data_IF_895099095697
#
_entry.id   IF_895099095697
#
_cell.length_a   1.000
_cell.length_b   1.000
_cell.length_c   1.000
_cell.angle_alpha   90.00
_cell.angle_beta   90.00
_cell.angle_gamma   90.00
#
_symmetry.space_group_name_H-M   'P 1'
#
loop_
_entity.id
_entity.type
_entity.pdbx_description
1 polymer ?
#
# COMPACT_ATOMS: atom_id res chain seq x y z
N UNK A 1 33.71 -26.82 29.18
CA UNK A 1 32.50 -26.72 27.94
C UNK A 1 32.53 -25.52 27.38
N UNK A 2 33.59 -25.23 26.23
CA UNK A 2 33.43 -24.17 25.65
C UNK A 2 32.38 -24.13 24.53
N UNK A 3 31.44 -23.27 24.34
CA UNK A 3 30.47 -22.64 23.06
C UNK A 3 30.52 -21.00 23.17
N UNK A 4 31.44 -19.95 22.70
CA UNK A 4 31.14 -20.39 21.69
C UNK A 4 30.31 -18.97 20.96
N UNK A 5 30.94 -17.81 21.02
CA UNK A 5 30.39 -16.68 20.47
C UNK A 5 30.07 -16.89 18.94
N UNK A 6 28.35 -15.97 18.60
CA UNK A 6 28.65 -15.76 17.09
C UNK A 6 27.64 -14.69 16.98
N UNK A 7 28.05 -13.37 16.35
CA UNK A 7 27.11 -12.22 16.03
C UNK A 7 27.53 -11.08 16.44
N UNK A 8 28.55 -10.45 15.16
CA UNK A 8 28.39 -8.84 15.18
C UNK A 8 27.27 -8.38 14.50
N UNK A 9 27.43 -7.03 14.56
CA UNK A 9 26.23 -6.10 13.81
C UNK A 9 24.74 -6.02 13.29
N UNK A 10 23.96 -5.75 14.57
CA UNK A 10 22.71 -5.07 14.20
C UNK A 10 23.13 -3.72 14.68
N UNK A 11 23.63 -2.45 13.62
CA UNK A 11 23.71 -1.16 14.01
C UNK A 11 22.03 -0.88 13.97
N UNK A 12 21.45 -0.97 14.97
CA UNK A 12 20.39 -0.64 15.19
C UNK A 12 20.72 0.79 15.87
N UNK A 13 19.46 2.22 14.54
CA UNK A 13 19.83 3.07 15.08
C UNK A 13 19.22 3.47 16.37
N UNK A 14 20.39 4.13 17.24
CA UNK A 14 19.79 4.13 18.79
C UNK A 14 19.41 5.05 19.05
N UNK A 15 18.04 4.66 19.37
CA UNK A 15 16.52 5.79 19.85
C UNK A 15 15.16 5.31 19.34
N UNK A 16 14.74 4.54 18.87
CA UNK A 16 13.65 3.80 18.73
C UNK A 16 13.81 2.60 19.55
N UNK A 17 12.55 2.29 20.67
CA UNK A 17 12.47 1.46 20.85
C UNK A 17 11.29 0.43 20.28
N UNK A 18 11.10 -0.05 19.68
CA UNK A 18 9.66 -0.65 18.79
C UNK A 18 9.26 -1.16 20.07
N UNK A 19 8.17 -0.48 20.85
CA UNK A 19 7.41 -1.61 21.80
C UNK A 19 6.77 -2.97 20.44
N UNK A 20 7.32 -4.51 21.00
CA UNK A 20 6.28 -5.05 20.45
C UNK A 20 5.31 -5.13 20.00
N UNK A 21 4.39 -5.43 18.99
CA UNK A 21 2.94 -4.85 18.84
C UNK A 21 2.22 -6.25 19.62
N UNK A 22 1.04 -5.49 20.00
CA UNK A 22 0.69 -6.68 20.92
C UNK A 22 -0.26 -7.80 19.65
N UNK A 23 0.07 -9.01 20.13
CA UNK A 23 -0.63 -10.09 19.57
C UNK A 23 -1.88 -9.92 19.17
N UNK A 24 -2.76 -9.48 19.96
CA UNK A 24 -4.06 -9.16 19.91
C UNK A 24 -4.66 -8.14 19.60
N UNK A 25 -5.64 -7.70 18.92
CA UNK A 25 -6.15 -6.13 18.51
C UNK A 25 -7.12 -5.69 19.77
N UNK A 26 -7.08 -4.48 19.80
CA UNK A 26 -8.07 -3.68 20.69
C UNK A 26 -9.26 -4.28 20.72
N UNK A 27 -9.54 -4.39 22.53
CA UNK A 27 -11.00 -5.16 22.19
C UNK A 27 -12.44 -4.11 21.72
N UNK A 28 -11.92 -2.95 22.14
CA UNK A 28 -13.32 -1.77 21.45
C UNK A 28 -12.85 -2.02 19.57
N UNK A 29 -11.68 -2.02 19.23
CA UNK A 29 -12.31 -2.33 17.86
C UNK A 29 -12.93 -3.30 17.34
N UNK A 30 -12.78 -4.80 18.17
CA UNK A 30 -13.67 -5.91 17.93
C UNK A 30 -15.33 -5.43 17.91
N UNK A 31 -15.43 -4.95 19.29
CA UNK A 31 -16.55 -5.05 19.91
C UNK A 31 -17.57 -3.51 18.40
N UNK A 32 -17.00 -2.78 18.17
CA UNK A 32 -17.03 -2.10 16.96
C UNK A 32 -17.39 -2.54 15.38
N UNK A 33 -16.79 -3.55 15.22
CA UNK A 33 -17.05 -4.67 13.82
C UNK A 33 -18.25 -4.76 14.03
N UNK A 34 -18.95 -4.35 12.93
CA UNK A 34 -20.45 -4.20 11.85
C UNK A 34 -20.30 -6.28 12.24
N UNK A 35 -21.21 -6.93 12.28
CA UNK A 35 -21.17 -8.49 12.03
C UNK A 35 -21.34 -8.96 10.10
N UNK A 36 -20.41 -9.26 9.70
CA UNK A 36 -20.10 -9.70 8.15
C UNK A 36 -21.17 -10.61 7.88
N UNK A 37 -22.32 -10.61 7.17
CA UNK A 37 -23.10 -11.12 6.23
C UNK A 37 -22.29 -12.16 5.33
N UNK A 38 -21.86 -13.43 6.01
CA UNK A 38 -21.48 -14.75 5.26
C UNK A 38 -21.61 -14.96 3.70
N UNK A 39 -23.34 -14.88 3.87
CA UNK A 39 -23.78 -15.17 2.53
C UNK A 39 -23.72 -14.20 1.60
N UNK A 40 -24.30 -13.08 1.84
CA UNK A 40 -23.34 -11.67 0.77
C UNK A 40 -21.98 -11.69 0.63
N UNK A 41 -20.86 -12.13 1.56
CA UNK A 41 -19.98 -12.14 1.31
C UNK A 41 -19.67 -12.67 0.66
N UNK A 42 -20.50 -14.22 0.34
CA UNK A 42 -20.14 -15.47 -0.73
C UNK A 42 -20.34 -15.02 -1.49
N UNK A 43 -21.98 -14.50 -1.66
CA UNK A 43 -22.21 -14.03 -2.82
C UNK A 43 -20.92 -12.70 -4.08
N UNK A 44 -20.76 -11.91 -3.28
CA UNK A 44 -19.77 -11.15 -3.85
C UNK A 44 -18.39 -11.95 -4.35
N UNK A 45 -18.00 -12.96 -3.29
CA UNK A 45 -16.63 -13.57 -4.03
C UNK A 45 -16.91 -13.78 -5.29
N UNK A 46 -18.00 -14.42 -5.13
CA UNK A 46 -18.90 -15.55 -6.14
C UNK A 46 -19.12 -14.67 -7.39
N UNK A 47 -19.28 -13.65 -7.45
CA UNK A 47 -19.63 -12.13 -8.43
C UNK A 47 -18.11 -11.45 -9.01
N UNK A 48 -17.17 -11.74 -8.14
CA UNK A 48 -15.76 -10.86 -8.31
C UNK A 48 -15.56 -12.03 -8.84
N UNK A 49 -15.44 -13.39 -8.59
CA UNK A 49 -14.68 -14.80 -9.43
C UNK A 49 -15.27 -14.62 -11.02
N UNK A 50 -16.51 -14.30 -11.25
CA UNK A 50 -16.97 -14.17 -12.14
C UNK A 50 -16.90 -13.38 -13.50
N UNK A 51 -16.80 -12.12 -12.82
CA UNK A 51 -16.39 -10.79 -13.43
C UNK A 51 -14.81 -10.95 -13.26
N UNK A 52 -13.95 -11.53 -12.66
CA UNK A 52 -12.68 -11.77 -13.06
C UNK A 52 -12.57 -13.23 -13.72
N UNK A 53 -13.40 -14.10 -14.22
CA UNK A 53 -13.35 -14.80 -15.39
C UNK A 53 -13.05 -13.89 -17.11
N UNK A 54 -11.74 -14.66 -17.70
CA UNK A 54 -11.42 -14.30 -18.55
C UNK A 54 -12.36 -14.47 -19.81
N UNK A 55 -12.82 -13.23 -20.63
CA UNK A 55 -13.45 -13.26 -21.58
C UNK A 55 -13.68 -14.34 -22.59
N UNK A 56 -14.60 -15.08 -23.21
CA UNK A 56 -14.64 -15.74 -24.37
C UNK A 56 -13.64 -15.27 -25.18
N UNK A 57 -13.06 -16.08 -26.57
CA UNK A 57 -12.29 -15.50 -27.45
C UNK A 57 -13.06 -15.01 -28.61
N UNK A 58 -14.65 -15.36 -28.66
CA UNK A 58 -15.67 -14.53 -29.29
C UNK A 58 -16.17 -13.61 -29.24
N UNK A 59 -16.50 -13.45 -27.36
CA UNK A 59 -17.05 -12.44 -26.32
C UNK A 59 -15.69 -11.09 -26.93
N UNK A 60 -14.57 -11.18 -26.69
CA UNK A 60 -13.49 -10.18 -27.29
C UNK A 60 -13.24 -10.13 -28.03
N UNK A 61 -13.46 -10.95 -29.80
CA UNK A 61 -13.50 -10.14 -30.92
C UNK A 61 -14.54 -9.52 -31.31
N UNK A 62 -15.80 -9.95 -30.63
CA UNK A 62 -17.32 -9.19 -31.15
C UNK A 62 -17.10 -7.56 -29.97
N UNK A 63 -16.45 -7.85 -28.57
CA UNK A 63 -16.03 -6.29 -28.02
C UNK A 63 -15.00 -5.10 -28.88
N UNK A 64 -13.88 -5.97 -29.29
CA UNK A 64 -12.72 -5.51 -29.86
C UNK A 64 -13.05 -5.21 -31.68
N UNK A 65 -14.35 -6.14 -32.09
CA UNK A 65 -14.36 -5.57 -33.86
C UNK A 65 -13.53 -6.27 -34.39
N UNK A 66 -12.79 -7.20 -34.07
CA UNK A 66 -11.39 -7.61 -34.52
C UNK A 66 -11.68 -9.24 -34.98
N UNK A 67 -11.50 -10.30 -35.59
CA UNK A 67 -11.47 -11.20 -36.61
C UNK A 67 -11.09 -12.28 -34.82
N UNK A 68 -11.29 -13.51 -34.91
CA UNK A 68 -11.46 -14.11 -33.75
C UNK A 68 -9.75 -14.82 -34.22
N UNK A 69 -9.26 -15.05 -35.64
CA UNK A 69 -8.04 -15.29 -35.42
C UNK A 69 -6.67 -14.22 -35.05
N UNK A 70 -7.05 -12.90 -35.25
CA UNK A 70 -5.97 -11.86 -34.96
C UNK A 70 -6.49 -11.84 -33.15
N UNK A 71 -7.41 -12.69 -32.58
CA UNK A 71 -7.34 -12.38 -31.08
C UNK A 71 -6.38 -13.61 -30.97
N UNK A 72 -6.63 -14.95 -31.40
CA UNK A 72 -5.91 -16.03 -30.50
C UNK A 72 -4.81 -15.87 -31.28
N UNK A 73 -4.30 -15.27 -32.29
CA UNK A 73 -2.79 -15.24 -32.77
C UNK A 73 -2.55 -14.04 -31.39
N UNK A 74 -2.61 -13.22 -31.25
CA UNK A 74 -2.29 -11.91 -30.24
C UNK A 74 -2.28 -12.30 -28.84
N UNK A 75 -3.17 -13.76 -28.53
CA UNK A 75 -3.22 -13.91 -27.07
C UNK A 75 -1.98 -15.04 -27.37
N UNK A 76 -1.85 -15.78 -27.89
CA UNK A 76 -0.33 -16.23 -28.38
C UNK A 76 0.93 -15.63 -28.66
N UNK A 77 0.88 -14.40 -28.70
CA UNK A 77 2.24 -13.86 -28.75
C UNK A 77 2.59 -13.18 -27.11
N UNK A 78 1.64 -12.92 -26.00
CA UNK A 78 2.28 -12.99 -24.81
C UNK A 78 1.59 -14.29 -23.88
N UNK A 79 2.41 -15.40 -23.77
CA UNK A 79 2.28 -16.16 -23.33
C UNK A 79 2.38 -15.87 -21.67
N UNK A 80 1.17 -16.42 -20.83
CA UNK A 80 0.59 -16.12 -19.06
C UNK A 80 1.92 -15.61 -18.70
N UNK A 81 3.07 -16.23 -18.59
CA UNK A 81 4.48 -15.64 -18.08
C UNK A 81 4.32 -14.09 -17.95
N UNK A 82 3.86 -13.14 -18.31
CA UNK A 82 3.58 -11.63 -17.95
C UNK A 82 2.61 -11.78 -16.88
N UNK A 83 1.57 -12.50 -16.94
CA UNK A 83 0.68 -12.31 -15.96
C UNK A 83 0.47 -12.54 -14.64
N UNK A 84 1.57 -13.06 -14.29
CA UNK A 84 1.41 -13.10 -12.79
C UNK A 84 2.41 -12.39 -12.02
N UNK A 85 2.02 -11.96 -10.82
CA UNK A 85 2.67 -11.04 -9.84
C UNK A 85 4.30 -11.61 -9.54
N UNK A 86 4.29 -13.16 -9.82
CA UNK A 86 5.35 -13.45 -9.50
C UNK A 86 6.66 -13.48 -10.48
N UNK A 87 6.39 -13.71 -11.86
CA UNK A 87 7.12 -13.15 -12.74
C UNK A 87 7.62 -12.08 -12.66
N UNK A 88 6.49 -10.85 -12.72
CA UNK A 88 7.35 -9.28 -12.34
C UNK A 88 8.32 -9.14 -10.96
N UNK A 89 7.68 -9.86 -9.81
CA UNK A 89 8.83 -10.25 -8.69
C UNK A 89 9.90 -10.28 -9.23
N UNK A 90 10.13 -11.24 -9.36
CA UNK A 90 11.34 -12.11 -9.97
C UNK A 90 12.33 -11.20 -10.99
N UNK A 91 11.53 -10.54 -11.98
CA UNK A 91 12.04 -10.31 -13.05
C UNK A 91 12.73 -9.13 -12.49
N UNK A 92 11.96 -8.47 -11.55
CA UNK A 92 12.43 -7.19 -10.77
C UNK A 92 13.44 -7.41 -10.08
N UNK A 93 13.51 -8.39 -9.36
CA UNK A 93 14.97 -8.82 -8.33
C UNK A 93 15.67 -8.88 -9.31
N UNK A 94 15.98 -9.42 -10.23
CA UNK A 94 17.14 -10.29 -11.59
C UNK A 94 17.30 -9.03 -12.25
N UNK A 95 16.57 -8.19 -12.96
CA UNK A 95 16.74 -7.03 -12.93
C UNK A 95 17.76 -5.75 -11.99
N UNK A 96 17.52 -5.77 -10.64
CA UNK A 96 17.97 -5.11 -9.69
C UNK A 96 19.22 -5.56 -9.70
N UNK A 97 19.90 -7.04 -9.46
CA UNK A 97 21.21 -7.95 -9.50
C UNK A 97 22.04 -7.43 -10.19
N UNK A 98 21.04 -7.71 -11.76
CA UNK A 98 22.26 -7.17 -13.17
C UNK A 98 22.54 -6.34 -13.41
N UNK A 99 21.71 -4.62 -12.68
CA UNK A 99 22.25 -3.62 -13.41
C UNK A 99 22.45 -2.63 -11.95
N UNK A 100 23.29 -1.98 -12.12
CA UNK A 100 23.97 -0.77 -11.16
C UNK A 100 22.89 0.53 -11.37
N UNK A 101 22.33 0.70 -12.55
CA UNK A 101 21.23 1.67 -12.90
C UNK A 101 20.13 1.37 -12.05
N UNK A 102 19.45 0.07 -12.21
CA UNK A 102 18.20 -0.75 -11.78
C UNK A 102 18.30 -0.49 -10.59
N UNK A 103 19.59 -0.47 -9.27
CA UNK A 103 19.70 -0.26 -8.22
C UNK A 103 19.76 0.94 -7.69
N UNK A 104 20.32 2.04 -8.45
CA UNK A 104 20.13 3.32 -8.17
C UNK A 104 19.28 4.26 -8.40
N UNK A 105 18.57 3.47 -9.04
CA UNK A 105 16.80 4.41 -9.65
C UNK A 105 16.12 3.93 -8.56
N UNK A 106 15.77 2.44 -8.25
CA UNK A 106 15.24 1.97 -7.20
C UNK A 106 15.54 2.38 -5.98
N UNK A 107 16.69 2.90 -5.89
CA UNK A 107 17.58 3.76 -4.32
C UNK A 107 16.44 4.85 -4.24
N UNK A 108 15.90 5.67 -4.98
CA UNK A 108 15.03 6.71 -4.75
C UNK A 108 13.68 6.78 -4.17
N UNK A 109 13.39 5.37 -4.35
CA UNK A 109 11.92 5.27 -3.82
C UNK A 109 12.08 4.60 -2.73
N UNK A 110 12.82 4.06 -1.96
CA UNK A 110 13.21 3.87 -0.58
C UNK A 110 13.83 5.10 0.25
N UNK A 111 13.95 6.09 -0.58
CA UNK A 111 14.02 7.60 0.66
C UNK A 111 13.11 8.33 1.22
N UNK A 112 12.41 8.36 2.18
CA UNK A 112 11.20 9.08 2.67
C UNK A 112 11.06 9.99 2.33
N UNK A 113 9.94 9.80 1.10
CA UNK A 113 9.75 11.45 1.13
C UNK A 113 9.76 12.41 2.01
N UNK A 114 10.27 13.23 1.91
CA UNK A 114 10.32 14.63 3.16
C UNK A 114 8.88 15.12 2.89
N UNK A 115 7.78 14.51 3.28
CA UNK A 115 6.31 14.93 3.51
C UNK A 115 6.14 16.09 3.26
N UNK A 116 5.76 16.65 2.16
CA UNK A 116 5.84 18.36 1.46
C UNK A 116 4.30 18.77 1.97
N UNK A 117 3.50 17.92 2.67
CA UNK A 117 2.24 18.03 2.40
C UNK A 117 1.58 18.08 4.11
N UNK A 118 2.86 17.87 5.00
CA UNK A 118 2.71 18.80 6.19
C UNK A 118 2.23 20.32 6.19
N UNK A 119 1.56 21.13 6.20
CA UNK A 119 1.62 22.49 5.84
C UNK A 119 2.50 22.90 7.21
N UNK A 120 2.70 24.16 7.27
CA UNK A 120 3.28 25.32 7.97
C UNK A 120 3.46 24.72 9.65
N UNK A 121 4.30 23.72 10.68
CA UNK A 121 4.06 24.12 12.09
C UNK A 121 3.75 25.56 12.67
N UNK A 122 2.89 25.50 12.94
CA UNK A 122 2.58 26.66 13.68
C UNK A 122 3.24 26.54 15.04
N UNK A 123 4.37 27.52 14.68
CA UNK A 123 5.11 27.78 16.21
C UNK A 123 3.93 28.47 17.20
N UNK A 124 4.39 27.63 18.27
CA UNK A 124 3.08 28.44 19.42
C UNK A 124 3.76 29.44 19.74
N UNK A 125 2.33 30.75 19.07
CA UNK A 125 2.49 32.16 19.42
C UNK A 125 1.79 32.28 20.89
N UNK A 126 2.83 32.66 21.36
CA UNK A 126 2.74 33.41 23.36
C UNK A 126 0.80 33.64 23.73
N UNK A 127 0.57 33.34 24.78
CA UNK A 127 -0.46 33.52 25.50
C UNK A 127 -0.74 34.71 26.19
N UNK A 128 -1.43 35.61 25.41
CA UNK A 128 -1.65 36.86 25.67
C UNK A 128 -2.62 37.02 27.17
N UNK A 129 -2.32 37.49 28.36
CA UNK A 129 -2.48 37.86 29.51
C UNK A 129 -4.20 38.76 29.62
N UNK A 130 -4.79 37.76 30.47
CA UNK A 130 -6.19 39.04 30.87
C UNK A 130 -5.85 40.31 31.03
N UNK A 131 -6.64 40.71 30.53
CA UNK A 131 -7.24 42.14 30.98
C UNK A 131 -8.93 42.71 30.58
N UNK A 132 -9.92 42.38 31.37
CA UNK A 132 -10.42 43.29 32.06
C UNK A 132 -10.35 45.01 31.79
N UNK A 133 -11.92 45.17 30.92
CA UNK A 133 -12.45 46.26 31.22
C UNK A 133 -13.75 46.00 30.31
N UNK A 134 -14.66 46.74 31.18
CA UNK A 134 -16.35 46.66 31.14
C UNK A 134 -16.34 48.04 30.35
N UNK A 135 -17.63 48.08 29.93
CA UNK A 135 -18.48 49.25 29.47
C UNK A 135 -18.02 49.92 27.57
N UNK A 136 -18.81 50.57 26.89
CA UNK A 136 -20.86 50.81 26.94
C UNK A 136 -20.73 50.43 25.62
N UNK A 137 -21.91 49.75 24.99
CA UNK A 137 -23.00 50.84 24.87
C UNK A 137 -23.22 50.98 23.74
N UNK A 138 -24.69 50.42 23.37
CA UNK A 138 -25.94 50.86 22.53
C UNK A 138 -25.41 51.70 21.31
N UNK A 139 -26.03 50.62 20.06
CA UNK A 139 -27.07 50.99 19.09
C UNK A 139 -26.51 52.47 17.77
N UNK A 140 -27.27 52.24 16.95
CA UNK A 140 -27.50 52.92 15.82
C UNK A 140 -28.32 54.41 15.83
#
# INVERSE_FOLDING_TARGET
>A
MENGEPGQEASILSGTVVAPEPEEYNKELEDGLYPLDELELHKRVAKNAEAQAEPSPEDLARLLGISLEVVERTRQASPDLHGSPEYWQNWFEEMLDKSEEAKRANRDFRSPVVSVVYGPSVEASARPKKASSVESGSYV
#
